data_IF_409012061011
#
_entry.id   IF_409012061011
#
_cell.length_a   1.000
_cell.length_b   1.000
_cell.length_c   1.000
_cell.angle_alpha   90.00
_cell.angle_beta   90.00
_cell.angle_gamma   90.00
#
_symmetry.space_group_name_H-M   'P 1'
#
loop_
_entity.id
_entity.type
_entity.pdbx_description
1 polymer ?
#
# COMPACT_ATOMS: atom_id res chain seq x y z
N UNK A 1 0.75 23.77 -5.83
CA UNK A 1 0.80 23.03 -4.96
C UNK A 1 2.93 22.59 -4.53
N UNK A 2 2.87 22.93 -3.45
CA UNK A 2 4.63 22.60 -3.49
C UNK A 2 4.63 20.90 -3.30
N UNK A 3 5.54 20.51 -3.25
CA UNK A 3 5.54 19.06 -3.40
C UNK A 3 5.93 18.26 -2.18
N UNK A 4 5.76 19.03 -1.12
CA UNK A 4 5.52 18.79 0.38
C UNK A 4 4.24 18.06 0.43
N UNK A 5 2.97 19.25 -0.19
CA UNK A 5 1.42 19.01 0.21
C UNK A 5 0.99 17.62 -0.52
N UNK A 6 1.56 17.45 -2.03
CA UNK A 6 1.35 16.19 -2.42
C UNK A 6 1.60 14.92 -1.09
N UNK A 7 2.68 15.08 -0.94
CA UNK A 7 3.48 14.18 0.17
C UNK A 7 2.57 13.35 1.37
N UNK A 8 1.45 14.77 1.83
CA UNK A 8 0.92 15.20 3.15
C UNK A 8 0.09 14.41 2.37
N UNK A 9 -0.72 14.79 1.17
CA UNK A 9 -2.03 14.27 1.07
C UNK A 9 -1.72 12.75 1.07
N UNK A 10 -1.12 12.16 0.28
CA UNK A 10 -0.93 10.98 -0.30
C UNK A 10 -0.56 9.44 1.27
N UNK A 11 0.25 10.61 2.00
CA UNK A 11 0.57 10.11 3.57
C UNK A 11 -0.80 9.95 3.95
N UNK A 12 -1.76 10.62 4.20
CA UNK A 12 -3.07 10.66 4.89
C UNK A 12 -4.15 9.58 3.94
N UNK A 13 -3.70 9.58 2.53
CA UNK A 13 -4.48 8.65 1.89
C UNK A 13 -4.03 7.37 2.40
N UNK A 14 -3.09 6.80 2.53
CA UNK A 14 -1.83 5.85 2.76
C UNK A 14 -2.39 5.27 4.51
N UNK A 15 -2.49 6.50 5.15
CA UNK A 15 -3.39 5.74 6.61
C UNK A 15 -4.57 5.18 6.24
N UNK A 16 -5.56 5.95 5.85
CA UNK A 16 -7.00 5.53 5.40
C UNK A 16 -6.64 4.08 4.85
N UNK A 17 -6.03 3.78 3.56
CA UNK A 17 -5.65 2.61 2.92
C UNK A 17 -5.49 1.94 3.92
N UNK A 18 -4.35 2.07 4.58
CA UNK A 18 -3.98 0.34 5.14
C UNK A 18 -4.64 0.05 6.81
N UNK A 19 -5.70 1.06 7.34
CA UNK A 19 -6.74 0.80 7.75
C UNK A 19 -8.06 -0.29 7.03
N UNK A 20 -8.69 0.09 6.07
CA UNK A 20 -9.47 -0.61 5.15
C UNK A 20 -8.36 -2.02 4.79
N UNK A 21 -7.47 -2.11 4.13
CA UNK A 21 -6.87 -3.12 3.85
C UNK A 21 -6.28 -4.06 4.14
N UNK A 22 -5.37 -3.56 5.52
CA UNK A 22 -5.03 -4.73 6.79
C UNK A 22 -5.64 -5.85 7.08
N UNK A 23 -7.10 -5.68 7.34
CA UNK A 23 -7.92 -7.04 7.44
C UNK A 23 -8.26 -7.64 6.71
N UNK A 24 -8.13 -7.02 5.43
CA UNK A 24 -8.02 -8.42 4.22
C UNK A 24 -6.72 -9.00 4.01
N UNK A 25 -5.74 -8.22 3.82
CA UNK A 25 -4.34 -8.60 3.74
C UNK A 25 -4.02 -9.84 4.93
N UNK A 26 -4.13 -9.39 6.03
CA UNK A 26 -4.03 -10.27 7.28
C UNK A 26 -4.48 -11.92 6.92
N UNK A 27 -6.00 -11.33 6.30
CA UNK A 27 -6.73 -13.23 5.77
C UNK A 27 -5.98 -13.80 5.01
N UNK A 28 -5.44 -13.23 4.44
CA UNK A 28 -4.87 -13.85 2.97
C UNK A 28 -3.49 -14.03 3.14
N UNK A 29 -2.97 -13.67 4.19
CA UNK A 29 -1.51 -14.12 4.85
C UNK A 29 -1.67 -15.20 5.49
N UNK A 30 -2.60 -15.52 6.57
CA UNK A 30 -3.13 -16.13 7.02
C UNK A 30 -3.14 -17.99 6.04
N UNK A 31 -3.87 -17.53 4.92
CA UNK A 31 -4.73 -18.66 3.95
C UNK A 31 -3.03 -19.10 3.34
N UNK A 32 -2.46 -18.37 3.23
CA UNK A 32 -1.05 -18.24 2.10
C UNK A 32 -0.05 -19.03 3.61
N UNK A 33 -0.01 -18.97 4.81
CA UNK A 33 0.85 -19.56 5.35
C UNK A 33 0.87 -20.58 6.08
N UNK A 34 -0.84 -21.07 5.90
CA UNK A 34 -1.15 -22.43 6.43
C UNK A 34 -0.29 -23.49 5.11
N UNK A 35 -0.28 -25.08 5.78
CA UNK A 35 0.46 -25.99 5.08
C UNK A 35 -0.80 -26.76 4.37
N UNK A 36 -0.46 -27.09 3.32
CA UNK A 36 -1.63 -27.41 2.26
C UNK A 36 -2.13 -29.36 2.39
N UNK A 37 -0.97 -29.19 3.54
CA UNK A 37 -1.69 -30.78 3.91
C UNK A 37 -2.32 -30.97 5.09
N UNK A 38 -2.77 -30.01 6.32
CA UNK A 38 -3.80 -30.43 7.10
C UNK A 38 -4.40 -28.52 7.50
N UNK A 39 -5.18 -28.23 6.47
CA UNK A 39 -5.48 -26.71 6.32
C UNK A 39 -6.27 -26.14 7.82
N UNK A 40 -5.81 -25.58 8.49
CA UNK A 40 -6.79 -25.13 9.72
C UNK A 40 -8.05 -24.24 9.35
N UNK A 41 -7.73 -23.27 8.46
CA UNK A 41 -8.68 -22.59 7.55
C UNK A 41 -9.61 -22.95 6.26
N UNK A 42 -10.60 -23.25 5.98
CA UNK A 42 -11.30 -23.89 4.75
C UNK A 42 -11.58 -22.90 4.13
N UNK A 43 -11.56 -21.60 4.26
CA UNK A 43 -11.44 -20.30 3.50
C UNK A 43 -11.57 -18.76 4.44
N UNK A 44 -11.26 -17.59 3.44
CA UNK A 44 -11.50 -16.72 3.74
C UNK A 44 -12.42 -16.23 5.08
N UNK A 45 -13.93 -16.54 5.00
CA UNK A 45 -14.52 -16.39 6.43
C UNK A 45 -14.70 -17.29 6.96
N UNK A 46 -13.89 -18.50 6.88
CA UNK A 46 -13.44 -19.44 8.20
C UNK A 46 -12.48 -18.75 9.42
N UNK A 47 -11.34 -18.33 8.28
CA UNK A 47 -10.87 -17.21 9.25
C UNK A 47 -11.05 -16.32 9.82
N UNK A 48 -12.17 -15.26 9.46
CA UNK A 48 -12.49 -14.36 10.01
C UNK A 48 -12.64 -14.97 11.58
N UNK A 49 -14.06 -16.03 11.05
CA UNK A 49 -14.77 -16.43 12.28
C UNK A 49 -13.46 -17.13 13.22
N UNK A 50 -13.18 -17.78 13.08
CA UNK A 50 -12.12 -18.69 13.85
C UNK A 50 -11.35 -17.74 14.41
N UNK A 51 -10.76 -16.77 14.05
CA UNK A 51 -10.06 -15.76 14.64
C UNK A 51 -11.16 -14.39 15.68
N UNK A 52 -12.02 -13.89 15.40
CA UNK A 52 -13.05 -13.28 16.20
C UNK A 52 -13.14 -14.08 17.08
N UNK A 53 -13.89 -15.31 17.05
CA UNK A 53 -14.24 -15.88 18.10
C UNK A 53 -12.88 -16.50 18.96
N UNK A 54 -11.53 -16.55 19.45
CA UNK A 54 -10.60 -16.82 19.98
C UNK A 54 -10.00 -15.81 20.41
N UNK A 55 -10.00 -14.64 19.56
CA UNK A 55 -8.90 -13.45 19.77
C UNK A 55 -9.77 -12.09 19.88
N UNK A 56 -11.20 -12.05 19.61
CA UNK A 56 -11.77 -11.01 19.49
C UNK A 56 -11.62 -10.13 17.37
N UNK A 57 -11.95 -8.99 17.39
CA UNK A 57 -11.74 -8.07 16.45
C UNK A 57 -10.97 -7.66 16.03
N UNK A 58 -10.26 -7.04 17.33
CA UNK A 58 -9.06 -6.28 17.11
C UNK A 58 -7.91 -7.15 17.02
N UNK A 59 -7.97 -8.40 16.83
CA UNK A 59 -7.31 -9.30 16.12
C UNK A 59 -7.09 -9.16 14.39
N UNK A 60 -7.87 -9.17 13.75
CA UNK A 60 -7.81 -8.80 12.25
C UNK A 60 -6.44 -7.72 11.40
N UNK A 61 -6.88 -6.78 12.91
CA UNK A 61 -5.35 -5.61 12.73
C UNK A 61 -4.24 -5.45 13.65
N UNK A 62 -4.11 -6.69 13.67
CA UNK A 62 -2.78 -7.55 14.78
C UNK A 62 -1.42 -7.26 13.50
N UNK A 63 -0.78 -6.40 13.17
CA UNK A 63 0.03 -5.82 11.88
C UNK A 63 0.06 -4.35 11.39
N UNK A 64 -1.33 -4.03 11.88
CA UNK A 64 -0.95 -2.58 11.20
C UNK A 64 0.04 -1.66 11.71
N UNK A 65 0.17 -1.71 12.73
CA UNK A 65 1.75 -0.69 12.43
C UNK A 65 2.75 -0.73 11.78
N UNK A 66 2.96 -2.07 11.18
CA UNK A 66 3.74 -2.27 10.54
C UNK A 66 3.83 -2.02 9.05
N UNK A 67 1.91 -2.14 8.77
CA UNK A 67 1.50 -1.86 7.25
C UNK A 67 1.71 -0.18 7.22
N UNK A 68 1.24 0.33 8.68
CA UNK A 68 1.28 1.66 8.35
C UNK A 68 2.40 2.36 8.13
N UNK A 69 3.70 1.58 8.84
CA UNK A 69 4.94 1.81 8.56
C UNK A 69 6.16 1.89 7.08
N UNK A 70 5.31 1.35 6.65
CA UNK A 70 5.53 0.82 5.37
C UNK A 70 4.87 1.48 4.56
N UNK A 71 3.45 1.74 4.33
CA UNK A 71 2.56 2.49 3.38
C UNK A 71 2.30 3.60 3.38
N UNK A 72 2.74 4.39 4.36
CA UNK A 72 2.25 5.89 4.71
C UNK A 72 3.69 6.55 3.86
N UNK A 73 5.12 6.11 3.92
CA UNK A 73 5.76 6.70 3.31
C UNK A 73 6.28 6.40 1.81
N UNK A 74 5.68 5.07 1.31
CA UNK A 74 4.91 4.75 -0.14
C UNK A 74 4.33 5.56 -0.82
N UNK A 75 3.26 6.01 0.01
CA UNK A 75 2.01 6.59 -0.62
C UNK A 75 2.42 7.81 -0.90
N UNK A 76 3.07 8.62 0.14
CA UNK A 76 3.29 9.56 0.14
C UNK A 76 4.37 10.04 -0.99
N UNK A 77 5.66 9.18 -1.33
CA UNK A 77 6.46 9.26 -2.66
C UNK A 77 5.85 9.16 -4.33
N UNK A 78 4.73 7.98 -3.66
CA UNK A 78 4.13 7.87 -5.03
C UNK A 78 3.19 9.21 -5.62
N UNK A 79 2.71 10.15 -4.80
CA UNK A 79 1.81 10.84 -4.95
C UNK A 79 2.63 12.23 -5.08
N UNK A 80 3.97 12.00 -4.64
CA UNK A 80 5.09 13.17 -5.34
C UNK A 80 5.20 12.80 -6.50
N UNK A 81 5.33 11.86 -7.17
CA UNK A 81 5.99 11.46 -7.97
C UNK A 81 5.38 11.37 -9.34
N UNK A 82 3.99 11.40 -8.89
CA UNK A 82 3.11 10.99 -9.95
C UNK A 82 2.65 12.31 -10.34
N UNK A 83 2.48 13.10 -9.20
CA UNK A 83 2.34 14.72 -9.72
C UNK A 83 2.98 15.28 -10.62
N UNK A 84 4.53 15.59 -10.05
CA UNK A 84 5.46 15.96 -10.29
C UNK A 84 6.28 15.25 -11.84
N UNK A 85 5.85 14.19 -12.40
CA UNK A 85 5.94 13.93 -13.36
C UNK A 85 4.78 14.24 -14.66
N UNK A 86 3.28 14.04 -14.01
CA UNK A 86 2.42 14.35 -14.56
C UNK A 86 2.24 15.86 -15.18
N UNK A 87 2.88 16.58 -14.26
CA UNK A 87 3.35 18.65 -14.53
C UNK A 87 4.43 18.86 -15.36
N UNK A 88 5.54 17.95 -15.37
CA UNK A 88 6.44 18.19 -15.54
C UNK A 88 6.14 17.71 -17.64
N UNK A 89 5.18 16.80 -17.77
CA UNK A 89 4.85 16.65 -19.06
C UNK A 89 3.69 16.85 -19.45
N UNK A 90 2.84 18.24 -18.86
CA UNK A 90 2.11 18.67 -19.49
C UNK A 90 1.87 19.77 -20.12
N UNK A 91 1.69 19.54 -21.14
CA UNK A 91 1.62 20.73 -22.11
C UNK A 91 0.66 21.97 -22.27
N UNK A 92 0.93 23.01 -22.04
CA UNK A 92 0.01 24.24 -22.18
C UNK A 92 -1.03 24.71 -22.76
N UNK A 93 -1.43 23.31 -23.46
CA UNK A 93 -2.72 23.59 -24.38
C UNK A 93 -4.01 22.82 -23.99
N UNK A 94 -4.81 23.72 -23.40
CA UNK A 94 -6.07 22.56 -22.76
C UNK A 94 -7.13 22.23 -24.10
N UNK A 95 -7.13 21.28 -24.27
CA UNK A 95 -8.46 20.57 -24.38
C UNK A 95 -8.20 19.08 -25.53
N UNK A 96 -7.03 19.03 -25.81
CA UNK A 96 -6.98 17.32 -26.65
C UNK A 96 -5.60 16.96 -27.06
N UNK A 97 -5.04 16.42 -25.71
CA UNK A 97 -3.51 15.72 -26.20
C UNK A 97 -3.99 14.04 -25.56
N UNK A 98 -3.49 13.71 -27.57
CA UNK A 98 -4.22 12.55 -27.66
C UNK A 98 -2.50 11.61 -27.07
N UNK A 99 -2.05 12.22 -26.80
CA UNK A 99 -0.85 11.77 -26.01
C UNK A 99 -0.96 11.49 -24.29
N UNK A 100 -2.81 12.07 -23.69
CA UNK A 100 -2.98 11.94 -22.54
C UNK A 100 -2.90 10.43 -21.87
N UNK A 101 -2.97 9.43 -22.29
CA UNK A 101 -2.74 8.03 -22.34
C UNK A 101 -1.14 7.87 -21.97
N UNK A 102 -0.78 7.77 -22.78
CA UNK A 102 1.07 8.14 -22.87
C UNK A 102 1.78 8.61 -21.34
N UNK A 103 1.02 10.02 -21.36
CA UNK A 103 1.67 10.85 -19.84
C UNK A 103 1.02 10.20 -18.89
N UNK A 104 -0.11 9.43 -18.88
CA UNK A 104 -0.65 9.02 -17.54
C UNK A 104 -0.16 7.43 -17.56
N UNK A 105 0.49 6.72 -17.96
CA UNK A 105 1.16 5.85 -18.39
C UNK A 105 2.33 5.95 -17.75
N UNK A 106 3.36 6.99 -18.45
CA UNK A 106 4.72 7.00 -18.00
C UNK A 106 4.35 7.77 -16.52
N UNK A 107 3.27 8.94 -16.03
CA UNK A 107 3.19 9.17 -14.76
C UNK A 107 3.37 8.44 -13.27
N UNK A 108 2.27 7.33 -14.21
CA UNK A 108 2.02 5.90 -13.21
C UNK A 108 2.93 5.46 -12.86
N UNK A 109 3.61 4.72 -14.32
CA UNK A 109 4.93 3.99 -13.63
C UNK A 109 5.94 4.15 -13.30
N UNK A 110 6.21 6.01 -13.56
CA UNK A 110 7.46 6.36 -12.73
C UNK A 110 7.05 6.10 -11.30
N UNK A 111 6.10 6.47 -10.79
CA UNK A 111 5.07 6.86 -9.44
C UNK A 111 5.19 4.90 -8.57
N UNK A 112 4.88 4.25 -9.36
CA UNK A 112 5.60 2.78 -9.04
C UNK A 112 6.18 2.72 -9.04
N UNK A 113 7.46 2.57 -9.54
CA UNK A 113 9.06 2.75 -9.05
C UNK A 113 9.29 3.54 -7.70
N UNK A 114 8.24 4.80 -7.43
CA UNK A 114 8.77 5.33 -6.67
C UNK A 114 8.28 4.45 -5.40
N UNK A 115 6.98 4.21 -5.66
CA UNK A 115 6.69 2.96 -4.61
C UNK A 115 7.12 2.11 -4.09
N UNK A 116 7.20 1.53 -5.05
CA UNK A 116 8.23 0.22 -4.69
C UNK A 116 9.87 0.24 -4.16
N UNK A 117 10.05 1.01 -4.48
CA UNK A 117 11.39 1.52 -4.02
C UNK A 117 11.20 2.03 -2.61
N UNK A 118 10.82 2.67 -2.11
CA UNK A 118 10.20 2.96 -0.64
C UNK A 118 9.63 2.04 0.03
N UNK A 119 8.67 1.27 -0.44
CA UNK A 119 8.41 0.10 0.37
C UNK A 119 9.36 -1.00 1.06
N UNK A 120 10.12 -1.63 -0.45
CA UNK A 120 10.90 -2.38 0.00
C UNK A 120 12.02 -1.68 1.05
N UNK A 121 12.45 -0.73 0.83
CA UNK A 121 13.44 -0.23 1.83
C UNK A 121 12.80 -0.05 3.32
N UNK A 122 11.55 -0.10 3.32
CA UNK A 122 11.12 -0.36 4.45
C UNK A 122 10.44 -0.82 5.23
N UNK A 123 10.23 -1.94 4.38
CA UNK A 123 10.02 -3.57 4.53
C UNK A 123 11.32 -4.25 4.82
N UNK A 124 12.34 -3.98 4.33
CA UNK A 124 14.01 -4.26 4.88
C UNK A 124 14.47 -4.18 6.21
N UNK A 125 14.24 -2.78 6.63
CA UNK A 125 14.08 -2.29 8.16
C UNK A 125 12.84 -2.77 8.98
N UNK A 126 11.80 -3.21 8.58
CA UNK A 126 11.29 -3.98 9.43
C UNK A 126 11.51 -4.96 9.88
N UNK A 127 11.89 -5.74 8.67
CA UNK A 127 12.49 -7.25 8.86
C UNK A 127 13.95 -7.15 9.64
N UNK A 128 14.56 -5.85 9.53
CA UNK A 128 16.06 -5.72 10.48
C UNK A 128 15.47 -6.28 11.97
N UNK A 129 14.77 -4.95 12.47
CA UNK A 129 14.08 -5.15 13.46
C UNK A 129 13.65 -6.33 14.01
N UNK A 130 12.75 -6.79 13.55
CA UNK A 130 12.45 -8.35 13.80
C UNK A 130 13.27 -9.24 14.49
N UNK A 131 14.52 -9.41 13.60
CA UNK A 131 15.94 -9.25 13.41
C UNK A 131 16.71 -10.13 15.13
N UNK A 132 16.81 -8.71 15.78
CA UNK A 132 17.20 -8.69 16.74
C UNK A 132 16.47 -8.92 18.48
#
# INVERSE_FOLDING_TARGET
MASWEYYVSGSVSGIATAVLVTPGERIKCLLQVQESTQGVYSGPIDVVRKLTAQYGVTSLFKGLCATLVRDVPAYGAYYTMYETVKRGLASDQPGQDPLLLVKTIVSGGMAGLAYWGMGESVLLFLIGLESE
#
